data_IF_119208816479
#
_entry.id   IF_119208816479
#
_cell.length_a   1.000
_cell.length_b   1.000
_cell.length_c   1.000
_cell.angle_alpha   90.00
_cell.angle_beta   90.00
_cell.angle_gamma   90.00
#
_symmetry.space_group_name_H-M   'P 1'
#
loop_
_entity.id
_entity.type
_entity.pdbx_description
1 polymer ?
#
# COMPACT_ATOMS: atom_id res chain seq x y z
N UNK A 1 -26.02 -14.89 -10.86
CA UNK A 1 -24.68 -14.96 -11.50
C UNK A 1 -24.66 -16.12 -11.59
N UNK A 2 -23.50 -16.97 -12.30
CA UNK A 2 -22.97 -18.53 -12.63
C UNK A 2 -22.67 -18.82 -11.03
N UNK A 3 -22.92 -20.22 -10.96
CA UNK A 3 -22.57 -20.92 -9.69
C UNK A 3 -21.44 -21.21 -9.67
N UNK A 4 -20.66 -21.61 -8.87
CA UNK A 4 -19.50 -22.53 -9.16
C UNK A 4 -19.65 -23.71 -8.09
N UNK A 5 -19.43 -24.81 -8.04
CA UNK A 5 -19.59 -25.87 -7.08
C UNK A 5 -18.14 -26.40 -6.70
N UNK A 6 -17.87 -26.21 -5.55
CA UNK A 6 -16.75 -26.52 -5.17
C UNK A 6 -16.45 -28.35 -3.96
N UNK A 7 -15.94 -28.68 -4.18
CA UNK A 7 -15.42 -30.02 -3.14
C UNK A 7 -14.29 -29.69 -2.32
N UNK A 8 -14.38 -29.58 -1.22
CA UNK A 8 -13.57 -29.29 -0.14
C UNK A 8 -13.56 -30.26 1.01
N UNK A 9 -12.71 -30.95 1.12
CA UNK A 9 -12.71 -31.95 3.04
C UNK A 9 -13.14 -31.38 3.92
N UNK A 10 -13.25 -32.32 5.21
CA UNK A 10 -14.18 -31.66 6.31
C UNK A 10 -13.33 -30.50 6.69
N UNK A 11 -11.99 -30.63 7.44
CA UNK A 11 -10.94 -29.93 7.95
C UNK A 11 -10.79 -28.50 6.80
N UNK A 12 -10.89 -28.31 5.76
CA UNK A 12 -11.07 -26.88 4.67
C UNK A 12 -12.68 -26.42 5.42
N UNK A 13 -13.53 -27.27 5.25
CA UNK A 13 -14.41 -26.40 5.45
C UNK A 13 -15.01 -25.94 6.60
N UNK A 14 -14.53 -26.91 7.59
CA UNK A 14 -14.76 -26.33 9.21
C UNK A 14 -13.71 -24.75 9.30
N UNK A 15 -12.80 -24.91 8.78
CA UNK A 15 -11.56 -23.44 9.06
C UNK A 15 -12.34 -22.56 8.11
N UNK A 16 -12.85 -22.77 7.43
CA UNK A 16 -13.72 -21.96 6.17
C UNK A 16 -14.71 -21.18 7.15
N UNK A 17 -15.59 -21.90 7.53
CA UNK A 17 -16.97 -21.30 8.40
C UNK A 17 -16.53 -20.64 9.30
N UNK A 18 -15.49 -20.94 10.68
CA UNK A 18 -14.98 -20.55 11.65
C UNK A 18 -14.00 -19.30 11.45
N UNK A 19 -13.36 -18.66 10.07
CA UNK A 19 -12.72 -18.04 9.21
C UNK A 19 -13.77 -16.70 8.80
N UNK A 20 -15.12 -17.51 8.21
CA UNK A 20 -16.25 -16.56 8.32
C UNK A 20 -17.18 -15.80 9.03
N UNK A 21 -17.33 -16.54 10.33
CA UNK A 21 -17.86 -16.43 11.30
C UNK A 21 -17.16 -14.80 12.27
N UNK A 22 -15.74 -15.11 12.39
CA UNK A 22 -14.74 -14.28 12.97
C UNK A 22 -15.18 -13.22 12.07
N UNK A 23 -16.01 -13.21 10.93
CA UNK A 23 -15.58 -12.20 9.90
C UNK A 23 -17.62 -11.66 9.99
N UNK A 24 -18.30 -12.17 10.59
CA UNK A 24 -19.73 -11.43 10.49
C UNK A 24 -20.11 -12.08 9.32
N UNK A 25 -19.87 -12.81 8.06
CA UNK A 25 -20.01 -13.09 6.61
C UNK A 25 -20.89 -14.31 6.68
N UNK A 26 -21.31 -14.84 5.23
CA UNK A 26 -21.53 -15.79 5.13
C UNK A 26 -20.52 -16.95 4.45
N UNK A 27 -20.47 -18.11 4.67
CA UNK A 27 -19.56 -19.09 4.31
C UNK A 27 -19.16 -18.67 2.16
N UNK A 28 -20.10 -18.32 1.78
CA UNK A 28 -19.96 -18.35 -0.14
C UNK A 28 -19.99 -16.77 0.03
N UNK A 29 -20.23 -15.82 1.21
CA UNK A 29 -19.37 -14.22 0.76
C UNK A 29 -17.77 -14.39 1.61
N UNK A 30 -17.48 -15.12 2.37
CA UNK A 30 -15.75 -15.13 2.83
C UNK A 30 -15.28 -15.75 1.51
N UNK A 31 -15.74 -17.16 0.78
CA UNK A 31 -15.01 -17.67 -0.29
C UNK A 31 -15.37 -16.81 -1.23
N UNK A 32 -16.09 -16.08 -1.78
CA UNK A 32 -16.16 -14.56 -3.05
C UNK A 32 -15.41 -13.69 -2.17
N UNK A 33 -15.23 -13.46 -1.57
CA UNK A 33 -14.21 -11.95 -1.07
C UNK A 33 -12.92 -12.89 -0.92
N UNK A 34 -12.97 -13.53 -0.69
CA UNK A 34 -11.33 -14.08 -0.62
C UNK A 34 -10.87 -14.57 -1.88
N UNK A 35 -11.99 -15.16 -2.81
CA UNK A 35 -11.04 -15.35 -4.12
C UNK A 35 -11.47 -14.61 -5.01
N UNK A 36 -12.34 -12.85 -5.20
CA UNK A 36 -11.60 -11.71 -5.47
C UNK A 36 -10.76 -10.34 -5.16
N UNK A 37 -9.94 -10.98 -4.01
CA UNK A 37 -9.04 -10.92 -2.86
C UNK A 37 -7.56 -11.63 -3.72
N UNK A 38 -7.52 -12.85 -3.85
CA UNK A 38 -7.05 -13.06 -4.56
C UNK A 38 -6.86 -12.68 -6.40
N UNK A 39 -7.93 -13.10 -6.76
CA UNK A 39 -7.94 -12.24 -8.43
C UNK A 39 -7.52 -10.96 -8.49
N UNK A 40 -7.91 -10.00 -7.48
CA UNK A 40 -7.72 -8.49 -7.13
C UNK A 40 -5.73 -8.51 -7.17
N UNK A 41 -5.98 -9.45 -6.58
CA UNK A 41 -3.37 -9.85 -6.83
C UNK A 41 -2.89 -9.87 -7.78
N UNK A 42 -3.83 -10.47 -8.44
CA UNK A 42 -2.76 -11.03 -10.35
C UNK A 42 -3.43 -10.02 -11.10
N UNK A 43 -4.21 -9.39 -11.16
CA UNK A 43 -4.87 -8.43 -12.21
C UNK A 43 -4.36 -6.84 -12.20
N UNK A 44 -3.18 -6.68 -12.79
CA UNK A 44 -1.96 -5.70 -12.50
C UNK A 44 -2.79 -4.41 -13.56
N UNK A 45 -4.18 -4.29 -14.11
CA UNK A 45 -4.50 -3.37 -15.27
C UNK A 45 -5.71 -2.81 -14.73
N UNK A 46 -6.29 -2.69 -13.36
CA UNK A 46 -7.13 -1.37 -13.21
C UNK A 46 -6.59 -0.11 -13.17
N UNK A 47 -7.00 0.75 -14.07
CA UNK A 47 -6.69 2.34 -14.38
C UNK A 47 -8.25 2.39 -13.40
N UNK A 48 -7.50 3.04 -12.38
CA UNK A 48 -8.13 3.74 -11.27
C UNK A 48 -9.13 3.05 -10.36
N UNK A 49 -9.10 2.48 -9.37
CA UNK A 49 -9.85 1.85 -8.41
C UNK A 49 -11.00 3.99 -7.90
N UNK A 50 -11.36 4.29 -8.96
CA UNK A 50 -12.23 4.89 -8.46
C UNK A 50 -13.48 4.42 -7.75
N UNK A 51 -14.41 4.95 -6.97
CA UNK A 51 -15.00 3.92 -6.12
C UNK A 51 -15.82 2.92 -7.02
N UNK A 52 -15.53 2.04 -6.97
CA UNK A 52 -16.24 1.00 -7.96
C UNK A 52 -17.72 -0.13 -7.91
N UNK A 53 -18.87 1.56 -7.92
CA UNK A 53 -20.09 1.31 -7.74
C UNK A 53 -20.84 2.16 -8.83
N UNK A 54 -22.03 1.42 -9.38
CA UNK A 54 -22.78 2.50 -9.56
C UNK A 54 -23.02 3.95 -7.94
N UNK A 55 -22.58 4.91 -7.98
CA UNK A 55 -23.08 5.73 -7.30
C UNK A 55 -24.70 6.12 -7.10
N UNK A 56 -24.96 5.17 -6.63
CA UNK A 56 -26.88 6.01 -6.95
C UNK A 56 -26.93 6.54 -5.07
N UNK A 57 -27.44 7.63 -5.67
CA UNK A 57 -27.18 8.48 -4.12
C UNK A 57 -28.82 8.74 -4.65
N UNK A 58 -29.87 8.72 -2.96
CA UNK A 58 -31.30 9.00 -3.03
C UNK A 58 -31.52 10.66 -3.24
N UNK A 59 -32.35 11.18 -3.52
CA UNK A 59 -32.49 12.21 -3.46
C UNK A 59 -32.27 12.89 -2.04
N UNK A 60 -32.54 12.53 -0.92
CA UNK A 60 -32.28 13.20 0.08
C UNK A 60 -30.87 13.09 0.76
N UNK A 61 -30.19 11.78 0.11
CA UNK A 61 -28.32 11.90 -0.16
C UNK A 61 -27.38 13.11 -0.25
N UNK A 62 -28.49 13.19 -1.99
CA UNK A 62 -27.92 14.18 -2.43
C UNK A 62 -28.08 15.99 -2.16
N UNK A 63 -29.50 16.23 -1.28
CA UNK A 63 -29.54 17.39 -1.10
C UNK A 63 -29.13 17.46 0.06
N UNK A 64 -28.84 16.36 0.83
CA UNK A 64 -27.91 16.68 2.02
C UNK A 64 -26.45 16.99 1.70
N UNK A 65 -25.62 16.48 0.52
CA UNK A 65 -24.28 16.84 0.10
C UNK A 65 -24.54 18.52 -0.36
N UNK A 66 -25.72 18.70 -1.00
CA UNK A 66 -26.14 20.00 -1.49
C UNK A 66 -25.76 20.78 -0.68
N UNK A 67 -26.70 20.73 0.23
CA UNK A 67 -26.54 21.74 1.62
C UNK A 67 -25.33 21.71 2.75
N UNK A 68 -24.60 20.80 2.41
CA UNK A 68 -23.18 20.69 2.95
C UNK A 68 -22.57 21.61 1.89
N UNK A 69 -22.28 21.67 1.04
CA UNK A 69 -21.22 22.40 -0.04
C UNK A 69 -21.76 23.82 0.16
N UNK A 70 -23.07 24.20 0.26
CA UNK A 70 -23.81 25.58 0.55
C UNK A 70 -22.92 25.85 1.25
N UNK A 71 -23.49 25.22 2.78
CA UNK A 71 -22.49 25.47 4.30
C UNK A 71 -21.08 26.13 3.88
N UNK A 72 -20.40 24.84 3.21
CA UNK A 72 -18.88 25.51 3.04
C UNK A 72 -18.68 26.71 2.74
N UNK A 73 -19.48 26.93 1.74
CA UNK A 73 -19.30 28.41 0.80
C UNK A 73 -19.88 29.53 1.40
N UNK A 74 -20.79 29.16 2.47
CA UNK A 74 -21.76 30.24 3.12
C UNK A 74 -20.60 30.43 4.65
N UNK A 75 -19.74 29.27 4.99
CA UNK A 75 -18.78 29.17 5.84
C UNK A 75 -17.64 30.45 5.71
N UNK A 76 -17.15 29.86 4.13
CA UNK A 76 -16.03 30.55 3.44
C UNK A 76 -14.80 30.88 4.83
N UNK A 77 -15.04 29.29 5.62
CA UNK A 77 -13.65 30.11 7.20
C UNK A 77 -12.54 30.18 6.98
N UNK A 78 -11.67 29.57 8.18
CA UNK A 78 -10.06 29.41 7.58
C UNK A 78 -9.28 28.00 7.83
N UNK A 79 -10.86 27.29 6.52
CA UNK A 79 -10.01 26.34 5.80
C UNK A 79 -8.76 26.71 4.88
N UNK A 80 -7.79 25.95 5.00
CA UNK A 80 -6.56 26.28 4.44
C UNK A 80 -6.97 25.96 2.68
N UNK A 81 -6.42 26.42 1.86
CA UNK A 81 -6.37 26.49 0.48
C UNK A 81 -6.72 24.94 -0.27
N UNK A 82 -6.05 24.22 0.68
CA UNK A 82 -5.67 22.63 0.08
C UNK A 82 -6.99 22.50 0.56
N UNK A 83 -8.40 22.76 1.19
CA UNK A 83 -9.47 22.26 1.55
C UNK A 83 -10.63 22.85 1.31
N UNK A 84 -10.08 24.28 -0.06
CA UNK A 84 -11.36 25.02 -0.14
C UNK A 84 -10.95 25.25 -1.54
N UNK A 85 -11.59 24.77 -2.53
CA UNK A 85 -11.96 25.66 -3.70
C UNK A 85 -13.52 25.99 -3.93
N UNK A 86 -13.97 26.99 -4.00
CA UNK A 86 -14.69 27.90 -3.90
C UNK A 86 -15.52 27.42 -5.28
N UNK A 87 -14.98 27.11 -6.71
CA UNK A 87 -15.22 26.80 -8.01
C UNK A 87 -15.47 24.88 -7.76
N UNK A 88 -14.76 24.46 -6.98
CA UNK A 88 -14.79 22.96 -6.59
C UNK A 88 -16.18 23.00 -6.06
N UNK A 89 -16.78 23.24 -5.13
CA UNK A 89 -17.87 23.20 -4.48
C UNK A 89 -18.92 23.83 -5.18
N UNK A 90 -18.71 24.98 -6.01
CA UNK A 90 -20.25 25.27 -7.28
C UNK A 90 -19.98 23.78 -7.96
N UNK A 91 -19.06 23.44 -8.59
CA UNK A 91 -19.12 22.05 -9.78
C UNK A 91 -19.80 20.95 -8.97
N UNK A 92 -19.68 20.37 -7.59
CA UNK A 92 -20.35 19.50 -7.32
C UNK A 92 -21.48 19.81 -6.66
N UNK A 93 -21.88 21.17 -6.41
CA UNK A 93 -23.40 21.84 -5.95
C UNK A 93 -24.35 20.97 -7.58
N UNK A 94 -23.32 21.46 -8.64
CA UNK A 94 -24.63 21.02 -10.22
C UNK A 94 -24.35 19.82 -10.35
N UNK A 95 -23.43 19.05 -10.22
CA UNK A 95 -23.51 17.65 -10.35
C UNK A 95 -24.71 16.93 -9.55
N UNK A 96 -24.51 17.28 -8.32
CA UNK A 96 -25.71 16.58 -7.37
C UNK A 96 -27.33 17.13 -7.73
N UNK A 97 -27.14 18.18 -8.04
CA UNK A 97 -28.94 18.88 -8.07
C UNK A 97 -29.47 18.15 -9.73
N UNK A 98 -28.65 17.97 -10.25
CA UNK A 98 -28.83 17.50 -12.19
C UNK A 98 -28.86 15.96 -11.89
N UNK A 99 -28.37 15.91 -10.92
CA UNK A 99 -27.94 13.82 -11.18
C UNK A 99 -27.45 13.16 -11.87
N UNK A 100 -26.09 14.12 -12.20
CA UNK A 100 -24.86 13.56 -13.16
C UNK A 100 -24.22 12.65 -12.25
N UNK A 101 -24.66 11.65 -12.43
CA UNK A 101 -24.32 10.29 -12.04
C UNK A 101 -22.69 9.83 -11.91
N UNK A 102 -22.58 10.01 -13.50
CA UNK A 102 -20.97 9.85 -14.13
C UNK A 102 -19.98 10.51 -13.93
N UNK A 103 -20.33 11.89 -13.34
CA UNK A 103 -19.16 13.14 -12.87
C UNK A 103 -19.02 12.91 -11.04
N UNK A 104 -19.88 11.39 -10.60
CA UNK A 104 -19.93 11.30 -8.94
C UNK A 104 -18.33 10.93 -8.31
N UNK A 105 -18.01 9.97 -9.46
CA UNK A 105 -17.12 9.44 -8.80
C UNK A 105 -15.45 10.35 -9.03
N UNK A 106 -15.51 11.33 -10.27
CA UNK A 106 -14.35 12.26 -9.92
C UNK A 106 -14.84 13.99 -9.62
N UNK A 107 -15.57 14.07 -9.15
CA UNK A 107 -16.16 15.27 -8.65
C UNK A 107 -16.56 15.26 -7.54
N UNK A 108 -17.52 14.15 -7.00
CA UNK A 108 -18.25 14.65 -5.57
C UNK A 108 -16.69 13.46 -5.09
N UNK A 109 -16.57 12.36 -5.40
CA UNK A 109 -16.07 11.22 -4.28
C UNK A 109 -14.61 11.36 -4.83
N UNK A 110 -13.94 12.65 -5.68
CA UNK A 110 -12.45 12.33 -5.72
C UNK A 110 -11.95 12.62 -4.33
N UNK A 111 -10.75 11.91 -4.83
CA UNK A 111 -9.37 10.97 -3.40
C UNK A 111 -10.50 10.42 -2.29
N UNK A 112 -11.84 10.07 -2.36
CA UNK A 112 -12.15 9.52 -1.24
C UNK A 112 -11.89 7.72 -1.89
N UNK A 113 -10.82 7.25 -1.44
CA UNK A 113 -10.57 5.63 -1.80
C UNK A 113 -11.39 5.28 -1.00
N UNK A 114 -11.18 3.17 -1.44
CA UNK A 114 -11.57 2.27 -0.96
C UNK A 114 -11.14 2.22 -0.15
N UNK A 115 -11.02 2.18 1.65
CA UNK A 115 -10.43 1.35 2.65
C UNK A 115 -9.54 0.42 2.83
N UNK A 116 -7.82 0.97 2.61
CA UNK A 116 -7.01 -0.14 2.68
C UNK A 116 -7.07 -0.99 3.38
N UNK A 117 -7.24 -2.46 3.06
CA UNK A 117 -7.11 -3.69 4.37
C UNK A 117 -5.51 -3.52 5.44
N UNK A 118 -6.26 -3.75 6.45
CA UNK A 118 -5.29 -3.76 7.46
C UNK A 118 -3.67 -4.60 6.74
N UNK A 119 -4.17 -5.85 6.41
CA UNK A 119 -3.27 -6.73 5.49
C UNK A 119 -2.22 -5.79 4.82
N UNK A 120 -2.50 -4.90 4.08
CA UNK A 120 -1.52 -4.28 3.46
C UNK A 120 -1.19 -2.93 4.30
N UNK A 121 -1.65 -2.50 4.87
CA UNK A 121 -1.14 -1.21 6.11
C UNK A 121 0.38 -2.11 6.31
N UNK A 122 0.13 -3.25 7.17
CA UNK A 122 0.98 -4.54 7.74
C UNK A 122 1.99 -4.55 6.94
N UNK A 123 1.58 -4.76 5.23
CA UNK A 123 2.71 -5.27 4.28
C UNK A 123 3.76 -4.07 4.21
N UNK A 124 3.20 -2.99 4.22
CA UNK A 124 4.35 -1.73 4.27
C UNK A 124 5.01 -1.72 5.29
N UNK A 125 4.44 -1.88 6.62
CA UNK A 125 5.45 -2.04 7.63
C UNK A 125 6.28 -2.77 7.68
N UNK A 126 6.28 -4.04 6.90
CA UNK A 126 6.85 -5.55 6.79
C UNK A 126 8.55 -4.68 6.09
N UNK A 127 7.60 -4.14 5.29
CA UNK A 127 9.26 -3.64 3.78
C UNK A 127 9.97 -2.98 4.80
N UNK A 128 9.03 -1.79 5.19
CA UNK A 128 10.12 -0.52 6.02
C UNK A 128 11.01 -0.67 7.33
N UNK A 129 10.22 -1.80 7.77
CA UNK A 129 10.78 -2.48 8.93
C UNK A 129 12.51 -3.21 8.23
N UNK A 130 12.19 -4.15 7.14
CA UNK A 130 13.27 -4.92 6.49
C UNK A 130 14.04 -4.09 6.48
N UNK A 131 14.04 -3.02 5.57
CA UNK A 131 15.37 -1.70 5.32
C UNK A 131 15.84 -1.33 6.07
N UNK A 132 14.90 -0.82 7.76
CA UNK A 132 15.55 -0.27 8.95
C UNK A 132 16.63 -1.19 9.36
N UNK A 133 16.13 -2.93 9.15
CA UNK A 133 17.20 -3.61 9.81
C UNK A 133 17.80 -4.21 8.92
N UNK A 134 18.16 -3.95 7.68
CA UNK A 134 19.09 -4.43 6.42
C UNK A 134 20.35 -3.46 6.63
N UNK A 135 19.88 -2.11 6.54
CA UNK A 135 20.56 -0.90 6.88
C UNK A 135 21.61 -0.53 8.61
N UNK A 136 20.77 -1.29 9.01
CA UNK A 136 21.26 -1.61 10.22
C UNK A 136 22.36 -2.42 10.59
N UNK A 137 22.14 -3.50 10.25
CA UNK A 137 23.04 -4.99 9.78
C UNK A 137 23.94 -4.45 9.26
N UNK A 138 24.15 -3.45 8.10
CA UNK A 138 25.47 -2.85 6.87
C UNK A 138 26.14 -1.96 7.77
N UNK A 139 25.19 -1.14 8.81
CA UNK A 139 26.67 -0.45 9.45
C UNK A 139 27.10 -1.25 10.91
N UNK A 140 26.64 -2.35 11.15
CA UNK A 140 27.71 -2.92 12.11
C UNK A 140 28.69 -4.05 11.65
N UNK A 141 28.78 -3.80 10.19
CA UNK A 141 30.03 -3.91 9.62
C UNK A 141 31.07 -3.19 8.81
N UNK A 142 30.78 -1.87 9.78
CA UNK A 142 31.77 -1.31 9.40
C UNK A 142 31.48 -0.30 8.33
N UNK A 143 32.93 0.60 8.07
CA UNK A 143 32.24 1.65 7.22
C UNK A 143 31.99 0.95 5.66
N UNK A 144 32.96 0.22 5.39
CA UNK A 144 32.63 -0.33 4.03
C UNK A 144 31.81 -1.67 3.99
N UNK A 145 30.86 -1.50 4.56
CA UNK A 145 29.40 -2.96 4.83
C UNK A 145 28.86 -3.11 3.94
N UNK A 146 28.69 -2.52 2.88
CA UNK A 146 27.65 -2.89 1.43
C UNK A 146 28.80 -3.17 0.83
N UNK A 147 30.49 -2.75 0.38
CA UNK A 147 31.57 -3.56 -0.31
C UNK A 147 31.52 -4.87 0.20
N UNK A 148 31.73 -5.06 1.54
CA UNK A 148 31.88 -6.25 2.24
C UNK A 148 30.99 -7.66 1.75
N UNK A 149 29.55 -6.96 0.94
CA UNK A 149 28.63 -7.89 0.57
C UNK A 149 29.16 -8.21 -0.83
N UNK A 150 29.73 -8.08 -1.74
CA UNK A 150 30.36 -8.50 -3.12
C UNK A 150 29.02 -8.16 -3.85
N UNK A 151 27.90 -7.45 -3.71
CA UNK A 151 27.04 -7.18 -4.56
C UNK A 151 27.13 -6.34 -5.42
N UNK A 152 26.73 -6.45 -6.72
CA UNK A 152 26.56 -5.07 -7.36
C UNK A 152 25.58 -4.11 -6.72
N UNK A 153 25.75 -2.90 -6.94
CA UNK A 153 24.06 -2.01 -6.43
C UNK A 153 23.97 -2.50 -4.98
N UNK A 154 24.46 -2.97 -4.11
CA UNK A 154 24.26 -3.49 -2.95
C UNK A 154 23.20 -2.46 -2.14
N UNK A 155 24.11 -0.74 -2.08
CA UNK A 155 23.02 -0.42 -1.36
C UNK A 155 21.85 0.18 -1.81
N UNK A 156 21.50 -0.14 -3.39
CA UNK A 156 20.61 0.21 -3.92
C UNK A 156 19.31 -0.60 -3.84
N UNK A 157 19.72 -2.11 -3.84
CA UNK A 157 18.94 -3.24 -3.15
C UNK A 157 18.82 -3.48 -1.83
N UNK A 158 19.39 -2.52 -0.76
CA UNK A 158 19.05 -2.52 0.67
C UNK A 158 18.71 -0.87 0.98
N UNK A 159 18.45 -0.43 0.03
CA UNK A 159 17.42 0.98 0.50
C UNK A 159 15.85 0.74 0.24
N UNK A 160 15.25 1.44 0.98
CA UNK A 160 13.84 1.18 -0.13
C UNK A 160 13.45 2.72 -1.36
N UNK A 161 13.31 1.60 -1.98
CA UNK A 161 12.99 2.58 -3.57
C UNK A 161 12.44 3.50 -3.81
N UNK A 162 10.97 3.29 -2.95
CA UNK A 162 9.73 3.81 -3.08
C UNK A 162 8.90 2.39 -3.68
N UNK A 163 8.02 3.47 -4.23
CA UNK A 163 7.03 2.66 -4.83
C UNK A 163 6.00 3.53 -6.32
N UNK A 164 5.64 2.62 -7.13
CA UNK A 164 5.02 3.22 -8.42
C UNK A 164 4.06 3.76 -8.43
N UNK A 165 3.84 5.53 -8.82
CA UNK A 165 2.50 5.56 -8.75
C UNK A 165 2.05 5.33 -10.18
N UNK A 166 2.84 4.56 -11.23
CA UNK A 166 1.77 3.83 -12.29
C UNK A 166 0.88 2.83 -11.55
N UNK A 167 1.24 2.04 -11.01
CA UNK A 167 0.77 1.11 -10.17
C UNK A 167 -0.63 1.48 -9.16
N UNK A 168 -1.74 1.34 -9.80
CA UNK A 168 -2.25 2.02 -8.50
C UNK A 168 -2.34 1.17 -6.90
N UNK A 169 -2.30 0.31 -6.86
CA UNK A 169 -1.90 -0.28 -5.31
C UNK A 169 -0.68 -0.18 -4.83
N UNK A 170 0.53 0.22 -5.60
CA UNK A 170 1.71 0.76 -4.92
C UNK A 170 1.29 2.47 -5.10
N UNK A 171 1.11 3.12 -5.36
CA UNK A 171 0.20 4.58 -5.01
C UNK A 171 -0.41 4.73 -3.93
N UNK A 172 -1.19 3.65 -3.24
CA UNK A 172 -2.03 3.68 -2.61
C UNK A 172 -0.74 3.17 -1.26
N UNK A 173 -0.26 2.42 -1.09
CA UNK A 173 1.17 1.76 -0.60
C UNK A 173 1.91 3.24 0.16
N UNK A 174 2.67 4.00 -1.20
CA UNK A 174 3.33 5.26 -1.12
C UNK A 174 2.59 6.50 -0.73
N UNK A 175 1.07 6.41 -0.57
CA UNK A 175 0.30 7.70 0.31
C UNK A 175 0.24 7.27 1.27
N UNK A 176 0.04 6.05 1.94
CA UNK A 176 0.27 5.65 3.38
C UNK A 176 1.42 5.32 3.72
N UNK A 177 2.77 5.50 2.65
CA UNK A 177 4.20 5.46 3.88
C UNK A 177 4.69 6.85 3.91
N UNK A 178 3.53 7.99 3.00
CA UNK A 178 4.04 9.33 3.49
C UNK A 178 3.58 10.01 4.37
N UNK A 179 2.19 9.14 5.02
CA UNK A 179 1.28 9.17 6.20
C UNK A 179 2.05 9.15 7.19
N UNK A 180 2.76 7.59 7.12
CA UNK A 180 3.45 6.79 8.11
C UNK A 180 4.79 7.98 8.48
N UNK A 181 5.75 8.83 7.96
CA UNK A 181 6.89 9.39 7.62
C UNK A 181 6.16 11.13 8.82
N UNK A 182 5.47 11.55 7.71
CA UNK A 182 4.65 12.57 8.63
C UNK A 182 4.36 12.56 9.59
N UNK A 183 3.96 11.62 10.27
CA UNK A 183 3.40 11.18 11.83
C UNK A 183 4.30 10.72 12.70
N UNK A 184 5.76 10.94 11.50
CA UNK A 184 6.99 10.31 12.55
C UNK A 184 7.17 9.39 12.94
N UNK A 185 6.85 8.20 12.18
CA UNK A 185 6.74 6.97 12.20
C UNK A 185 8.15 6.55 10.85
N UNK A 186 9.18 5.80 11.18
CA UNK A 186 10.00 5.70 9.89
C UNK A 186 10.88 6.98 9.55
N UNK A 187 11.28 8.28 9.98
CA UNK A 187 11.37 8.77 10.20
C UNK A 187 12.92 9.23 9.35
N UNK A 188 13.52 8.09 9.68
CA UNK A 188 14.86 7.29 8.61
C UNK A 188 14.58 7.82 7.30
N UNK A 189 13.43 7.42 6.65
CA UNK A 189 13.15 7.69 5.23
C UNK A 189 12.32 9.14 5.14
N UNK A 190 12.48 9.95 5.89
CA UNK A 190 11.63 11.58 5.61
C UNK A 190 12.46 12.18 4.64
N UNK A 191 14.15 11.98 4.16
CA UNK A 191 14.53 13.00 3.32
C UNK A 191 14.58 12.23 2.33
N UNK A 192 14.34 10.69 2.03
CA UNK A 192 13.79 10.54 0.53
C UNK A 192 12.32 10.72 0.51
N UNK A 193 11.81 10.87 0.81
CA UNK A 193 10.00 10.83 1.00
C UNK A 193 9.74 12.44 0.67
N UNK A 194 10.85 13.43 1.14
CA UNK A 194 10.26 14.79 1.39
C UNK A 194 10.95 15.68 0.09
N UNK A 195 12.59 15.29 -0.40
CA UNK A 195 13.69 15.29 -1.10
C UNK A 195 13.21 15.79 -2.66
N UNK A 196 13.85 17.08 -2.58
CA UNK A 196 13.47 17.00 -4.39
C UNK A 196 13.86 16.09 -5.01
N UNK A 197 15.12 15.52 -4.50
CA UNK A 197 15.54 14.62 -5.18
C UNK A 197 15.37 13.39 -5.71
N UNK A 198 14.26 13.21 -5.20
CA UNK A 198 14.52 11.62 -5.15
C UNK A 198 12.14 11.42 -5.47
N UNK A 199 11.97 12.29 -6.52
CA UNK A 199 10.69 11.93 -6.45
C UNK A 199 9.11 11.96 -5.64
N UNK A 200 9.53 12.52 -4.38
CA UNK A 200 8.93 11.75 -3.16
C UNK A 200 8.80 10.10 -2.99
N UNK A 201 9.42 9.67 -3.34
CA UNK A 201 9.27 7.86 -3.70
C UNK A 201 8.61 7.41 -4.20
N UNK A 202 8.37 8.18 -5.69
CA UNK A 202 7.76 7.48 -6.76
C UNK A 202 8.91 6.79 -7.31
N UNK A 203 8.98 5.04 -7.36
CA UNK A 203 9.83 4.45 -8.30
C UNK A 203 10.39 4.48 -9.54
N UNK A 204 9.09 5.04 -10.42
CA UNK A 204 8.94 4.81 -11.26
C UNK A 204 8.87 3.60 -12.38
N UNK A 205 9.05 2.53 -11.07
CA UNK A 205 8.87 1.07 -11.81
C UNK A 205 8.08 0.11 -10.13
N UNK A 206 6.89 -0.92 -10.95
CA UNK A 206 6.72 -1.85 -10.23
C UNK A 206 7.99 -2.21 -8.80
N UNK A 207 7.72 -1.93 -7.33
CA UNK A 207 9.00 -2.73 -6.66
C UNK A 207 7.98 -3.95 -5.76
N UNK A 208 7.00 -4.01 -5.85
CA UNK A 208 6.38 -4.93 -4.33
C UNK A 208 6.63 -6.18 -4.62
N UNK A 209 6.82 -6.74 -6.33
CA UNK A 209 6.99 -8.16 -6.24
C UNK A 209 8.51 -8.04 -5.72
N UNK A 210 9.68 -7.28 -6.14
CA UNK A 210 11.13 -7.37 -5.43
C UNK A 210 10.82 -7.23 -3.93
N UNK A 211 9.99 -6.23 -3.27
CA UNK A 211 9.99 -6.71 -1.70
C UNK A 211 9.51 -7.71 -1.48
N UNK A 212 8.33 -8.05 -1.56
CA UNK A 212 8.01 -9.36 -1.44
C UNK A 212 9.11 -11.24 -1.54
N UNK A 213 9.73 -11.07 -2.16
CA UNK A 213 10.98 -11.68 -2.82
C UNK A 213 11.80 -11.80 -1.70
N UNK A 214 12.31 -10.26 -1.11
CA UNK A 214 13.35 -10.64 -0.10
C UNK A 214 12.53 -10.53 0.96
N UNK A 215 10.99 -10.18 1.14
CA UNK A 215 10.37 -10.47 2.20
C UNK A 215 10.20 -11.82 3.02
N UNK A 216 9.95 -12.69 1.83
CA UNK A 216 10.22 -14.42 1.38
C UNK A 216 11.84 -14.67 2.33
N UNK A 217 12.51 -14.63 1.73
CA UNK A 217 14.03 -14.36 2.38
C UNK A 217 14.29 -13.89 4.10
N UNK A 218 13.41 -12.82 4.33
CA UNK A 218 14.19 -11.81 5.21
C UNK A 218 13.34 -12.60 6.75
N UNK A 219 12.21 -12.58 6.14
CA UNK A 219 11.12 -12.85 7.95
C UNK A 219 11.58 -14.18 8.03
N UNK A 220 11.78 -15.29 7.89
CA UNK A 220 12.76 -16.49 7.96
C UNK A 220 13.86 -16.39 8.97
N UNK A 221 14.92 -15.21 8.33
CA UNK A 221 16.28 -15.25 8.72
C UNK A 221 16.14 -14.56 10.19
N UNK A 222 15.35 -12.99 10.03
CA UNK A 222 15.12 -12.28 10.77
C UNK A 222 14.56 -12.85 12.60
N UNK A 223 13.40 -13.98 12.40
CA UNK A 223 13.11 -14.45 13.13
C UNK A 223 13.87 -15.58 14.08
N UNK A 224 14.98 -15.83 13.16
CA UNK A 224 15.81 -16.94 13.72
C UNK A 224 17.06 -16.02 14.40
N UNK A 225 17.46 -14.68 13.94
CA UNK A 225 18.34 -13.78 14.70
C UNK A 225 17.75 -13.55 16.01
N UNK A 226 16.68 -13.00 16.21
CA UNK A 226 15.93 -12.16 17.10
C UNK A 226 15.39 -13.92 18.49
N UNK A 227 15.56 -14.54 18.20
CA UNK A 227 15.25 -16.26 18.95
C UNK A 227 16.35 -16.41 19.47
N UNK A 228 17.52 -16.06 19.02
CA UNK A 228 19.26 -16.06 19.18
C UNK A 228 19.47 -14.86 19.89
N UNK A 229 18.27 -14.14 20.25
CA UNK A 229 18.96 -12.55 20.98
C UNK A 229 19.98 -11.82 20.07
N UNK A 230 20.32 -12.16 18.61
CA UNK A 230 20.72 -11.14 17.82
C UNK A 230 20.37 -9.93 17.65
N UNK A 231 20.84 -9.02 17.54
CA UNK A 231 20.64 -7.33 16.75
C UNK A 231 20.62 -7.15 16.03
N UNK A 232 21.29 -7.41 14.35
CA UNK A 232 21.60 -7.49 13.28
C UNK A 232 21.53 -9.10 12.96
N UNK A 233 21.46 -9.00 10.97
CA UNK A 233 21.58 -9.92 10.39
C UNK A 233 23.22 -9.69 10.20
N UNK A 234 23.27 -11.43 9.74
CA UNK A 234 25.15 -11.42 9.30
C UNK A 234 25.32 -10.85 8.18
N UNK A 235 26.18 -10.68 7.36
CA UNK A 235 26.29 -10.20 6.04
C UNK A 235 25.77 -11.02 5.18
N UNK A 236 26.04 -12.46 5.87
CA UNK A 236 25.60 -13.56 4.71
C UNK A 236 24.16 -13.77 4.51
N UNK A 237 23.30 -13.41 5.47
CA UNK A 237 22.11 -13.30 5.58
C UNK A 237 21.37 -12.05 4.90
N UNK A 238 22.22 -11.17 5.08
CA UNK A 238 22.02 -9.65 4.15
C UNK A 238 21.81 -10.15 2.40
N UNK A 239 23.15 -10.41 2.63
CA UNK A 239 23.41 -10.76 0.87
C UNK A 239 22.17 -11.69 0.19
N UNK A 240 21.73 -12.85 1.00
CA UNK A 240 21.04 -13.49 0.65
C UNK A 240 19.55 -12.77 0.29
N UNK A 241 19.12 -12.13 1.49
CA UNK A 241 17.72 -11.10 1.06
C UNK A 241 18.12 -9.86 -0.05
N UNK A 242 19.10 -9.55 -0.23
CA UNK A 242 19.85 -8.47 -1.74
C UNK A 242 19.59 -9.47 -2.83
N UNK A 243 19.90 -10.68 -2.72
CA UNK A 243 19.68 -11.47 -3.96
C UNK A 243 18.36 -11.58 -4.20
N UNK A 244 17.80 -12.09 -3.67
CA UNK A 244 16.26 -12.06 -3.67
C UNK A 244 15.58 -11.22 -4.28
N UNK A 245 15.98 -9.96 -3.87
CA UNK A 245 15.77 -8.63 -5.08
C UNK A 245 16.29 -8.44 -6.23
N UNK A 246 16.89 -9.07 -6.36
CA UNK A 246 17.80 -9.31 -7.81
C UNK A 246 19.07 -8.74 -7.92
N UNK A 247 19.48 -8.14 -6.84
CA UNK A 247 21.19 -7.86 -6.32
C UNK A 247 21.89 -9.19 -7.29
N UNK A 248 23.08 -8.80 -7.95
CA UNK A 248 23.98 -9.91 -8.22
C UNK A 248 25.60 -10.32 -7.75
N UNK A 249 25.80 -11.15 -7.98
CA UNK A 249 27.47 -10.84 -7.03
C UNK A 249 28.12 -10.44 -8.15
N UNK A 250 29.41 -9.36 -7.45
CA UNK A 250 30.31 -9.19 -8.28
C UNK A 250 31.13 -10.12 -8.86
N UNK A 251 31.21 -10.82 -10.09
CA UNK A 251 31.83 -11.40 -10.84
C UNK A 251 33.25 -10.97 -11.08
N UNK A 252 34.28 -11.89 -10.71
CA UNK A 252 36.26 -11.53 -10.84
C UNK A 252 36.40 -11.33 -12.07
N UNK A 253 36.00 -10.21 -12.77
CA UNK A 253 36.51 -9.87 -14.15
C UNK A 253 38.53 -10.55 -14.57
#
# INVERSE_FOLDING_TARGET
MPTITIRIDDEMRDRLMEAAEERGVSASTFVRNSVEEHFRLEDGERLEERPSGDLDLSPVERQTLVLLHRAILAAKGDLAEEYYDAESEMRSIRVLENGFTSEYAGQEFAGIYDPMPKTEGELVWDILDMFRVIKFSVKELGANGWEQLGLKNAEWYGAFQGFDLNDEREARMLTYTTHLVESGRWEEQKEFMTGWTSDRGNSHMAMLGTYRDMLRTFKPLWKKTVRGFGRHLSAEDVRKVLIAGGAKEVMDD
#
